data_IF_370420115483
#
_entry.id   IF_370420115483
#
_cell.length_a   1.000
_cell.length_b   1.000
_cell.length_c   1.000
_cell.angle_alpha   90.00
_cell.angle_beta   90.00
_cell.angle_gamma   90.00
#
_symmetry.space_group_name_H-M   'P 1'
#
loop_
_entity.id
_entity.type
_entity.pdbx_description
1 polymer ?
#
# COMPACT_ATOMS: atom_id res chain seq x y z
N UNK A 1 -4.74 -27.55 -17.00
CA UNK A 1 -4.06 -25.74 -16.59
C UNK A 1 -4.73 -25.06 -16.57
N UNK A 2 -5.02 -23.79 -16.17
CA UNK A 2 -6.47 -22.54 -15.84
C UNK A 2 -5.33 -21.45 -15.89
N UNK A 3 -5.65 -20.53 -17.26
CA UNK A 3 -4.98 -19.24 -17.01
C UNK A 3 -6.37 -18.52 -17.21
N UNK A 4 -5.86 -17.19 -16.76
CA UNK A 4 -7.41 -15.90 -16.95
C UNK A 4 -6.68 -15.04 -18.29
N UNK A 5 -7.34 -14.84 -18.90
CA UNK A 5 -7.55 -13.98 -20.04
C UNK A 5 -9.20 -13.04 -20.30
N UNK A 6 -9.17 -11.93 -20.50
CA UNK A 6 -10.76 -11.34 -20.49
C UNK A 6 -11.06 -11.79 -22.13
N UNK A 7 -12.18 -11.30 -21.90
CA UNK A 7 -13.10 -12.41 -22.95
C UNK A 7 -12.80 -11.81 -24.19
N UNK A 8 -12.58 -10.04 -24.04
CA UNK A 8 -12.36 -9.34 -25.56
C UNK A 8 -10.85 -9.37 -26.07
N UNK A 9 -9.98 -10.15 -25.32
CA UNK A 9 -8.49 -10.79 -26.02
C UNK A 9 -8.47 -12.24 -26.18
N UNK A 10 -8.83 -12.10 -27.43
CA UNK A 10 -8.78 -13.71 -28.41
C UNK A 10 -7.15 -14.19 -27.85
N UNK A 11 -7.28 -15.38 -27.73
CA UNK A 11 -6.63 -16.72 -27.64
C UNK A 11 -5.97 -16.83 -28.81
N UNK A 12 -4.93 -17.43 -29.59
CA UNK A 12 -5.09 -17.43 -30.72
C UNK A 12 -4.38 -18.83 -30.98
N UNK A 13 -3.36 -18.80 -30.16
CA UNK A 13 -2.72 -20.09 -29.84
C UNK A 13 -2.19 -20.50 -29.10
N UNK A 14 -1.92 -21.47 -28.25
CA UNK A 14 -1.32 -22.49 -26.61
C UNK A 14 -0.38 -23.02 -27.87
N UNK A 15 1.13 -22.50 -27.61
CA UNK A 15 1.93 -24.28 -28.04
C UNK A 15 2.46 -24.42 -26.77
N UNK A 16 3.03 -26.08 -26.86
CA UNK A 16 3.60 -26.73 -25.80
C UNK A 16 4.79 -27.36 -26.02
N UNK A 17 6.14 -27.18 -26.00
CA UNK A 17 7.58 -28.55 -26.82
C UNK A 17 7.06 -28.06 -27.87
N UNK A 18 6.65 -27.06 -28.75
CA UNK A 18 6.41 -26.93 -30.05
C UNK A 18 5.40 -27.46 -30.60
N UNK A 19 4.48 -27.67 -29.89
CA UNK A 19 3.32 -28.70 -30.48
C UNK A 19 2.02 -27.59 -30.24
N UNK A 20 0.83 -27.24 -31.18
CA UNK A 20 -0.49 -26.31 -30.43
C UNK A 20 -0.95 -27.78 -29.32
N UNK A 21 -1.48 -26.88 -28.60
CA UNK A 21 -2.62 -27.11 -27.75
C UNK A 21 -4.11 -26.69 -28.15
N UNK A 22 -5.11 -27.87 -27.46
CA UNK A 22 -6.46 -27.49 -27.56
C UNK A 22 -6.82 -26.68 -26.03
N UNK A 23 -7.34 -25.69 -26.61
CA UNK A 23 -7.93 -24.81 -25.18
C UNK A 23 -9.67 -24.77 -25.30
N UNK A 24 -10.26 -24.55 -23.98
CA UNK A 24 -11.54 -24.20 -23.59
C UNK A 24 -11.62 -23.08 -23.10
N UNK A 25 -12.43 -22.53 -23.23
CA UNK A 25 -12.79 -21.02 -22.37
C UNK A 25 -14.25 -20.82 -21.76
N UNK A 26 -13.99 -20.68 -20.65
CA UNK A 26 -15.35 -19.89 -20.25
C UNK A 26 -15.21 -18.87 -19.01
N UNK A 27 -16.11 -17.62 -19.91
CA UNK A 27 -15.74 -16.00 -19.55
C UNK A 27 -14.24 -16.10 -19.80
N UNK A 28 -13.57 -15.31 -18.64
CA UNK A 28 -12.50 -15.04 -18.67
C UNK A 28 -11.40 -16.15 -18.30
N UNK A 29 -11.64 -16.94 -18.21
CA UNK A 29 -10.44 -18.59 -17.71
C UNK A 29 -10.82 -19.29 -19.16
N UNK A 30 -9.78 -19.71 -19.26
CA UNK A 30 -9.36 -20.67 -20.14
C UNK A 30 -8.31 -21.74 -19.93
N UNK A 31 -8.69 -22.99 -20.20
CA UNK A 31 -8.41 -24.16 -19.71
C UNK A 31 -7.37 -24.92 -20.92
N UNK A 32 -6.08 -25.31 -20.84
CA UNK A 32 -5.18 -25.63 -21.48
C UNK A 32 -5.16 -27.42 -20.81
N UNK A 33 -5.34 -28.40 -21.88
CA UNK A 33 -5.21 -29.19 -21.73
C UNK A 33 -3.69 -30.27 -22.30
N UNK A 34 -2.89 -30.61 -21.55
CA UNK A 34 -1.54 -30.92 -21.43
C UNK A 34 -1.67 -32.49 -21.96
N UNK A 35 -0.44 -32.80 -23.14
CA UNK A 35 -0.63 -34.46 -23.67
C UNK A 35 -0.09 -35.27 -22.22
N UNK A 36 0.50 -34.99 -21.18
CA UNK A 36 0.68 -35.50 -20.17
C UNK A 36 0.85 -34.68 -19.09
N UNK A 37 0.04 -35.19 -17.79
CA UNK A 37 0.38 -34.36 -16.33
C UNK A 37 2.09 -33.79 -16.32
N UNK A 38 1.46 -32.57 -15.78
CA UNK A 38 2.93 -32.17 -15.40
C UNK A 38 3.24 -32.22 -13.70
N UNK A 39 4.84 -32.69 -13.71
CA UNK A 39 4.47 -33.41 -11.82
C UNK A 39 4.62 -32.16 -11.04
N UNK A 40 4.46 -32.41 -9.71
CA UNK A 40 4.38 -31.61 -9.15
C UNK A 40 6.26 -31.25 -8.59
N UNK A 41 6.40 -30.06 -8.41
CA UNK A 41 7.81 -29.94 -8.12
C UNK A 41 8.70 -29.78 -9.59
N UNK A 42 8.13 -30.11 -10.92
CA UNK A 42 8.91 -29.41 -11.79
C UNK A 42 8.87 -28.47 -12.37
N UNK A 43 9.42 -27.81 -13.22
CA UNK A 43 9.83 -26.36 -13.95
C UNK A 43 8.85 -27.25 -15.33
N UNK A 44 8.33 -26.20 -16.04
CA UNK A 44 7.61 -26.59 -17.43
C UNK A 44 7.53 -24.79 -18.24
N UNK A 45 7.29 -25.01 -19.24
CA UNK A 45 7.21 -24.14 -19.82
C UNK A 45 5.99 -24.15 -21.69
N UNK A 46 4.89 -23.22 -21.67
CA UNK A 46 3.98 -23.03 -22.71
C UNK A 46 4.27 -21.46 -22.89
N UNK A 47 3.57 -21.28 -24.30
CA UNK A 47 3.44 -20.28 -25.03
C UNK A 47 2.36 -19.91 -25.30
N UNK A 48 1.99 -18.65 -24.69
CA UNK A 48 -0.14 -18.12 -25.45
C UNK A 48 0.36 -17.16 -26.16
N UNK A 49 -0.47 -16.90 -27.55
CA UNK A 49 -0.42 -15.95 -28.59
C UNK A 49 -1.55 -15.49 -28.37
N UNK A 50 -1.89 -13.96 -28.11
CA UNK A 50 -3.31 -13.48 -28.13
C UNK A 50 -3.35 -12.11 -28.84
N UNK A 51 -4.20 -12.05 -29.41
CA UNK A 51 -4.58 -10.26 -29.39
C UNK A 51 -6.00 -10.04 -29.48
N UNK A 52 -5.98 -8.40 -29.63
CA UNK A 52 -7.37 -7.77 -29.36
C UNK A 52 -6.89 -6.51 -28.81
N UNK A 53 -7.78 -5.91 -28.09
CA UNK A 53 -8.18 -4.23 -27.76
C UNK A 53 -8.35 -4.75 -26.57
N UNK A 54 -7.35 -4.22 -25.64
CA UNK A 54 -7.16 -4.33 -23.89
C UNK A 54 -8.69 -3.48 -23.18
N UNK A 55 -9.38 -3.71 -22.31
CA UNK A 55 -10.60 -2.79 -21.36
C UNK A 55 -9.38 -1.60 -21.23
N UNK A 56 -10.10 -0.14 -21.70
CA UNK A 56 -9.78 1.07 -21.09
C UNK A 56 -10.37 1.24 -19.74
N UNK A 57 -9.36 1.91 -18.64
CA UNK A 57 -9.89 2.45 -17.45
C UNK A 57 -9.74 3.58 -17.85
N UNK A 58 -11.44 4.06 -17.53
CA UNK A 58 -11.81 5.65 -17.85
C UNK A 58 -11.57 6.28 -16.30
N UNK A 59 -11.74 6.23 -15.32
CA UNK A 59 -11.10 6.40 -14.45
C UNK A 59 -9.92 5.94 -13.47
N UNK A 60 -8.90 5.49 -14.43
CA UNK A 60 -7.46 4.94 -13.24
C UNK A 60 -7.30 5.71 -12.16
N UNK A 61 -7.26 5.14 -10.99
CA UNK A 61 -7.06 4.29 -10.95
C UNK A 61 -8.11 3.34 -10.10
N UNK A 62 -9.19 4.27 -10.49
CA UNK A 62 -10.23 3.30 -9.63
C UNK A 62 -11.08 2.44 -10.67
N UNK A 63 -10.84 2.36 -11.31
CA UNK A 63 -11.16 1.15 -12.46
C UNK A 63 -9.77 0.79 -13.53
N UNK A 64 -10.31 -0.59 -13.14
CA UNK A 64 -8.72 -1.25 -14.26
C UNK A 64 -8.81 -1.59 -15.88
N UNK A 65 -7.33 -1.33 -16.12
CA UNK A 65 -7.05 -1.59 -17.78
C UNK A 65 -6.70 -0.84 -18.19
N UNK A 66 -5.94 -0.06 -19.35
CA UNK A 66 -5.40 1.05 -19.94
C UNK A 66 -6.31 2.04 -19.82
N UNK A 67 -5.04 3.26 -19.06
CA UNK A 67 -5.29 4.30 -19.41
C UNK A 67 -4.74 5.36 -20.82
N UNK A 68 -5.81 5.20 -21.63
CA UNK A 68 -5.31 5.65 -22.85
C UNK A 68 -5.78 7.32 -23.25
N UNK A 69 -4.43 8.11 -23.11
CA UNK A 69 -4.50 9.51 -23.11
C UNK A 69 -2.95 9.71 -24.37
N UNK A 70 -3.36 11.09 -24.19
CA UNK A 70 -2.16 11.53 -25.05
C UNK A 70 -1.44 13.31 -24.07
N UNK A 71 -0.36 13.11 -24.83
CA UNK A 71 0.50 14.47 -24.16
C UNK A 71 0.22 15.76 -24.49
N UNK A 72 0.60 17.09 -24.82
CA UNK A 72 0.25 18.09 -25.21
C UNK A 72 0.40 18.42 -26.56
N UNK A 73 0.89 17.64 -27.59
CA UNK A 73 1.52 17.61 -28.58
C UNK A 73 0.87 16.13 -29.22
N UNK A 74 -0.37 15.55 -28.67
CA UNK A 74 -0.92 14.50 -29.31
C UNK A 74 -0.13 12.96 -29.24
N UNK A 75 0.58 13.13 -28.91
CA UNK A 75 1.63 11.67 -28.59
C UNK A 75 0.69 11.07 -27.36
N UNK A 76 1.04 9.20 -27.76
CA UNK A 76 0.81 8.61 -26.79
C UNK A 76 1.39 8.66 -25.81
N UNK A 77 0.36 8.59 -24.60
CA UNK A 77 0.55 8.46 -23.36
C UNK A 77 -0.40 7.88 -22.49
N UNK A 78 0.39 6.60 -22.41
CA UNK A 78 -0.28 5.22 -21.60
C UNK A 78 -0.04 5.25 -20.52
N UNK A 79 -1.09 4.34 -19.60
CA UNK A 79 -0.22 3.50 -18.24
C UNK A 79 -1.32 1.94 -18.27
N UNK A 80 -0.65 1.39 -17.04
CA UNK A 80 -1.59 0.57 -16.60
C UNK A 80 -2.41 0.86 -15.04
N UNK A 81 -3.52 0.36 -14.99
CA UNK A 81 -3.63 0.07 -13.81
C UNK A 81 -4.74 -0.87 -13.71
N UNK A 82 -4.61 -2.24 -12.84
CA UNK A 82 -5.38 -2.86 -12.81
C UNK A 82 -5.69 -4.21 -11.56
N UNK A 83 -5.45 -3.16 -10.08
CA UNK A 83 -5.26 -3.27 -9.12
C UNK A 83 -7.39 -3.75 -8.45
N UNK A 84 -7.66 -4.70 -8.38
CA UNK A 84 -8.76 -4.78 -7.96
C UNK A 84 -9.59 -6.16 -9.41
N UNK A 85 -9.31 -5.21 -10.39
CA UNK A 85 -9.92 -6.35 -11.71
C UNK A 85 -9.32 -7.09 -12.05
N UNK A 86 -7.99 -6.84 -11.94
CA UNK A 86 -7.25 -8.13 -12.39
C UNK A 86 -6.44 -7.81 -13.67
N UNK A 87 -5.09 -8.21 -13.83
CA UNK A 87 -4.18 -8.31 -14.70
C UNK A 87 -4.38 -9.13 -15.95
N UNK A 88 -5.72 -9.61 -15.83
CA UNK A 88 -5.94 -10.79 -17.21
C UNK A 88 -6.71 -9.39 -18.21
N UNK A 89 -7.12 -8.33 -17.55
CA UNK A 89 -7.53 -7.48 -18.02
C UNK A 89 -6.54 -7.01 -19.68
N UNK A 90 -5.28 -7.55 -19.27
CA UNK A 90 -4.02 -6.91 -20.42
C UNK A 90 -3.12 -8.33 -20.85
N UNK A 91 -3.18 -9.63 -20.24
CA UNK A 91 -1.82 -10.32 -20.28
C UNK A 91 -2.49 -11.57 -19.64
N UNK A 92 -2.22 -12.96 -20.26
CA UNK A 92 -2.85 -14.33 -19.89
C UNK A 92 -1.60 -14.18 -18.68
N UNK A 93 -2.56 -14.75 -17.71
CA UNK A 93 -1.72 -14.94 -16.22
C UNK A 93 -2.70 -15.73 -15.59
N UNK A 94 -2.27 -16.42 -14.06
CA UNK A 94 -3.32 -16.79 -13.10
C UNK A 94 -3.49 -15.46 -12.53
N UNK A 95 -4.86 -15.06 -12.32
CA UNK A 95 -5.41 -13.49 -11.92
C UNK A 95 -6.08 -13.68 -10.78
N UNK A 96 -4.89 -14.26 -9.68
CA UNK A 96 -4.91 -14.37 -8.74
C UNK A 96 -3.87 -13.55 -7.61
N UNK A 97 -4.60 -12.96 -6.86
CA UNK A 97 -3.28 -11.94 -5.92
C UNK A 97 -2.27 -13.22 -5.23
N UNK A 98 -2.59 -14.02 -4.95
CA UNK A 98 -1.54 -14.91 -4.37
C UNK A 98 -0.84 -15.65 -5.15
N UNK A 99 -0.68 -15.56 -6.52
CA UNK A 99 0.27 -16.47 -7.55
C UNK A 99 1.41 -14.78 -7.88
N UNK A 100 2.11 -14.98 -6.98
CA UNK A 100 3.76 -14.07 -7.72
C UNK A 100 4.49 -15.03 -8.41
N UNK A 101 4.77 -14.55 -9.88
CA UNK A 101 5.84 -15.61 -10.23
C UNK A 101 7.48 -14.95 -9.55
N UNK A 102 8.69 -15.57 -9.30
CA UNK A 102 9.43 -15.75 -9.19
C UNK A 102 9.97 -14.72 -9.68
N UNK A 103 10.36 -13.92 -11.10
CA UNK A 103 10.75 -12.77 -11.77
C UNK A 103 10.28 -12.64 -12.56
N UNK A 104 10.48 -11.98 -14.01
CA UNK A 104 9.61 -11.40 -14.89
C UNK A 104 10.37 -10.82 -16.10
N UNK A 105 10.50 -11.36 -16.97
CA UNK A 105 10.62 -10.48 -18.36
C UNK A 105 9.65 -9.70 -19.12
N UNK A 106 9.55 -8.38 -19.00
CA UNK A 106 8.67 -7.68 -19.98
C UNK A 106 9.53 -6.77 -20.85
N UNK A 107 8.42 -7.70 -22.03
CA UNK A 107 9.08 -7.03 -23.77
C UNK A 107 7.78 -6.27 -24.69
N UNK A 108 8.43 -5.07 -24.59
CA UNK A 108 7.21 -3.94 -24.90
C UNK A 108 7.65 -3.43 -26.06
N UNK A 109 6.80 -3.56 -27.72
CA UNK A 109 6.95 -2.95 -28.82
C UNK A 109 6.15 -1.57 -28.82
N UNK A 110 6.80 -0.29 -29.16
CA UNK A 110 5.81 1.00 -29.16
C UNK A 110 6.22 1.99 -30.37
N UNK A 111 5.41 2.40 -30.98
CA UNK A 111 5.79 3.56 -31.91
C UNK A 111 7.45 4.50 -31.55
N UNK A 112 7.91 4.33 -32.42
CA UNK A 112 9.53 4.79 -32.39
C UNK A 112 9.58 6.69 -31.56
N UNK A 113 8.78 7.29 -31.52
CA UNK A 113 8.08 8.55 -30.93
C UNK A 113 8.23 8.77 -29.25
N UNK A 114 7.85 7.63 -28.89
CA UNK A 114 7.74 7.52 -27.45
C UNK A 114 8.24 6.24 -26.72
N UNK A 115 8.77 6.45 -25.71
CA UNK A 115 9.06 5.00 -25.02
C UNK A 115 8.32 4.18 -24.07
N UNK A 116 9.03 2.71 -23.72
CA UNK A 116 7.71 2.20 -22.39
C UNK A 116 8.79 2.32 -21.55
N UNK A 117 8.38 2.10 -20.27
CA UNK A 117 8.78 1.90 -19.08
C UNK A 117 8.26 0.72 -18.38
N UNK A 118 8.81 0.15 -18.05
CA UNK A 118 8.16 -1.14 -17.22
C UNK A 118 9.13 -1.63 -15.88
N UNK A 119 8.29 -2.46 -15.00
CA UNK A 119 8.89 -2.65 -14.09
C UNK A 119 10.54 -3.47 -13.85
N UNK A 120 11.80 -3.14 -13.10
CA UNK A 120 12.91 -3.90 -13.20
C UNK A 120 13.52 -2.75 -14.00
N UNK A 121 14.65 -3.99 -14.21
CA UNK A 121 15.83 -3.03 -14.89
C UNK A 121 15.94 -2.92 -16.28
N UNK A 122 16.17 -1.72 -17.47
CA UNK A 122 16.08 -2.02 -18.12
C UNK A 122 17.55 -2.95 -19.12
N UNK A 123 17.16 -3.92 -19.60
CA UNK A 123 18.26 -4.34 -20.24
C UNK A 123 18.60 -4.71 -21.79
N UNK A 124 17.21 -4.37 -22.31
CA UNK A 124 17.47 -4.25 -24.17
C UNK A 124 17.05 -3.09 -24.58
N UNK A 125 17.09 -2.32 -25.65
CA UNK A 125 16.58 -1.86 -26.60
C UNK A 125 16.63 -2.01 -28.16
N UNK A 126 15.61 -2.54 -28.58
CA UNK A 126 15.71 -2.55 -30.04
C UNK A 126 15.22 -2.00 -30.93
N UNK A 127 15.60 -1.81 -31.88
CA UNK A 127 15.06 -1.20 -33.31
C UNK A 127 14.03 -1.95 -34.01
N UNK A 128 13.04 -1.91 -34.25
CA UNK A 128 12.28 -3.54 -35.15
C UNK A 128 11.96 -2.35 -36.88
N UNK A 129 11.77 -3.33 -37.55
CA UNK A 129 12.26 -2.78 -39.03
C UNK A 129 10.69 -1.90 -39.35
N UNK A 130 9.73 -1.82 -38.58
CA UNK A 130 8.16 -1.17 -38.84
C UNK A 130 8.15 0.05 -38.19
N UNK A 131 9.12 0.22 -37.63
CA UNK A 131 8.85 1.97 -37.06
C UNK A 131 8.48 1.90 -35.85
N UNK A 132 8.40 0.85 -35.27
CA UNK A 132 8.97 0.31 -33.65
C UNK A 132 9.95 -0.15 -32.71
N UNK A 133 9.96 0.65 -31.52
CA UNK A 133 11.08 0.42 -30.61
C UNK A 133 10.56 -0.81 -29.77
N UNK A 134 11.42 -1.61 -29.07
CA UNK A 134 11.00 -2.40 -28.25
C UNK A 134 12.08 -2.55 -26.82
N UNK A 135 11.52 -2.38 -25.86
CA UNK A 135 11.85 -2.28 -24.51
C UNK A 135 11.91 -3.54 -23.70
N UNK A 136 13.23 -3.83 -23.21
CA UNK A 136 13.18 -5.41 -22.46
C UNK A 136 13.63 -5.14 -20.76
N UNK A 137 12.58 -5.36 -20.35
CA UNK A 137 12.84 -5.39 -18.83
C UNK A 137 12.88 -6.25 -18.05
N UNK A 138 13.81 -6.13 -16.82
CA UNK A 138 14.15 -7.51 -16.09
C UNK A 138 13.61 -7.17 -15.03
N UNK A 139 12.58 -7.85 -13.89
CA UNK A 139 12.57 -8.39 -12.69
C UNK A 139 13.15 -9.31 -12.23
N UNK A 140 13.73 -8.62 -11.34
CA UNK A 140 14.60 -9.65 -10.31
C UNK A 140 13.95 -10.40 -9.38
N UNK A 141 13.17 -9.38 -8.77
CA UNK A 141 12.34 -10.20 -7.30
C UNK A 141 10.80 -10.76 -7.40
N UNK A 142 10.30 -11.15 -7.01
CA UNK A 142 9.05 -11.56 -6.87
C UNK A 142 8.00 -10.70 -7.19
N UNK A 143 6.74 -10.31 -8.04
CA UNK A 143 6.11 -9.44 -8.49
C UNK A 143 4.90 -10.14 -8.17
N UNK A 144 3.46 -9.20 -7.70
CA UNK A 144 2.23 -9.40 -8.34
C UNK A 144 2.01 -9.30 -9.25
N UNK A 145 0.57 -9.79 -10.08
CA UNK A 145 0.46 -9.17 -10.89
C UNK A 145 -0.39 -8.03 -10.91
N UNK A 146 -0.93 -7.71 -10.29
CA UNK A 146 -0.95 -6.50 -11.14
C UNK A 146 -0.27 -5.05 -10.83
N UNK A 147 0.42 -5.47 -10.28
CA UNK A 147 2.03 -4.36 -10.22
C UNK A 147 2.55 -4.41 -11.79
N UNK A 148 2.30 -5.54 -12.57
CA UNK A 148 3.12 -5.28 -13.73
C UNK A 148 2.69 -4.32 -14.42
N UNK A 149 3.65 -3.30 -14.84
CA UNK A 149 3.32 -1.96 -15.75
C UNK A 149 3.66 -1.46 -16.74
N UNK A 150 2.95 -1.34 -17.73
CA UNK A 150 3.25 -0.65 -19.31
C UNK A 150 2.98 1.18 -18.81
N UNK A 151 3.91 1.83 -18.63
CA UNK A 151 4.07 2.96 -19.17
C UNK A 151 4.46 3.71 -20.94
N UNK A 152 3.77 4.13 -21.28
CA UNK A 152 4.45 4.54 -22.53
C UNK A 152 4.08 5.90 -22.89
N UNK A 153 5.01 6.86 -23.24
CA UNK A 153 5.38 8.23 -23.22
C UNK A 153 6.30 8.92 -23.90
N UNK A 154 6.06 10.36 -24.62
CA UNK A 154 7.76 10.95 -25.00
C UNK A 154 8.46 11.44 -22.98
N UNK A 155 8.96 10.58 -23.10
CA UNK A 155 9.22 10.56 -21.53
C UNK A 155 10.90 10.90 -22.08
N UNK A 156 11.44 11.74 -20.97
CA UNK A 156 12.85 12.11 -20.52
C UNK A 156 13.38 11.54 -19.51
N UNK A 157 14.10 10.71 -19.27
CA UNK A 157 15.29 10.13 -18.21
C UNK A 157 16.20 10.62 -17.22
N UNK A 158 16.24 10.76 -16.51
CA UNK A 158 17.20 11.40 -15.84
C UNK A 158 17.25 10.09 -14.47
N UNK A 159 18.40 10.01 -13.78
CA UNK A 159 18.66 9.40 -12.88
C UNK A 159 19.50 9.64 -11.71
N UNK A 160 19.41 9.04 -10.45
CA UNK A 160 20.69 9.79 -9.33
C UNK A 160 20.68 8.34 -8.25
N UNK A 161 22.04 8.33 -7.38
CA UNK A 161 22.04 7.04 -6.43
C UNK A 161 21.74 7.56 -5.28
N UNK A 162 20.91 7.08 -4.56
CA UNK A 162 20.62 7.50 -3.11
C UNK A 162 21.58 6.38 -2.47
N UNK A 163 21.96 6.41 -1.20
CA UNK A 163 22.81 6.57 -0.55
C UNK A 163 21.73 5.24 0.67
N UNK A 164 21.61 3.98 0.92
CA UNK A 164 20.18 3.62 1.16
C UNK A 164 21.65 2.47 2.00
N UNK A 165 20.57 2.18 2.97
CA UNK A 165 21.29 1.24 4.21
C UNK A 165 22.05 -0.23 3.62
N UNK A 166 21.04 -0.57 2.15
CA UNK A 166 22.45 -1.90 1.88
C UNK A 166 23.31 -1.45 0.55
N UNK A 167 23.43 -0.28 0.36
CA UNK A 167 24.58 0.27 -0.50
C UNK A 167 23.93 1.38 -1.64
N UNK A 168 24.63 1.69 -2.06
CA UNK A 168 23.85 2.49 -3.22
C UNK A 168 22.70 2.14 -4.65
N UNK A 169 21.69 2.86 -4.02
CA UNK A 169 20.22 2.62 -4.77
C UNK A 169 20.68 3.34 -5.97
N UNK A 170 19.82 2.61 -7.16
CA UNK A 170 19.95 3.67 -8.25
C UNK A 170 18.24 4.24 -8.42
N UNK A 171 18.13 5.21 -8.70
CA UNK A 171 17.01 6.14 -8.35
C UNK A 171 16.87 6.82 -10.35
N UNK A 172 15.74 6.08 -10.84
CA UNK A 172 15.31 6.33 -11.87
C UNK A 172 14.24 7.00 -12.45
N UNK A 173 14.11 8.44 -12.96
CA UNK A 173 13.12 9.14 -13.06
C UNK A 173 12.51 9.15 -14.61
N UNK A 174 10.99 9.20 -14.87
CA UNK A 174 10.50 9.26 -15.82
C UNK A 174 9.82 9.92 -16.11
N UNK A 175 10.11 11.68 -17.00
CA UNK A 175 8.96 12.49 -17.11
C UNK A 175 8.94 12.87 -18.35
N UNK A 176 7.08 13.48 -18.91
CA UNK A 176 7.29 14.03 -19.87
C UNK A 176 7.94 14.85 -20.24
N UNK A 177 8.32 14.62 -21.79
CA UNK A 177 9.34 15.86 -21.94
C UNK A 177 9.17 17.53 -22.43
N UNK A 178 7.73 17.59 -22.16
CA UNK A 178 6.83 18.90 -21.75
C UNK A 178 7.35 19.78 -20.06
N UNK A 179 7.45 18.64 -19.51
CA UNK A 179 7.75 18.45 -17.73
C UNK A 179 9.19 18.91 -17.58
N UNK A 180 10.19 18.75 -18.50
CA UNK A 180 11.23 18.30 -18.61
C UNK A 180 11.63 20.08 -17.97
N UNK A 181 11.55 20.42 -16.66
CA UNK A 181 12.30 21.78 -16.10
C UNK A 181 13.00 21.33 -14.71
N UNK A 182 14.15 21.75 -14.69
CA UNK A 182 14.62 22.35 -13.26
C UNK A 182 14.11 21.85 -12.58
N UNK A 183 12.78 22.43 -12.06
CA UNK A 183 12.27 22.54 -10.90
C UNK A 183 11.54 21.63 -10.55
N UNK A 184 11.28 20.83 -11.90
CA UNK A 184 9.96 19.83 -11.54
C UNK A 184 10.88 18.31 -11.49
N UNK A 185 12.26 18.31 -12.02
CA UNK A 185 13.28 17.01 -11.62
C UNK A 185 13.91 17.14 -9.84
N UNK A 186 13.65 18.63 -9.32
CA UNK A 186 14.06 18.83 -8.26
C UNK A 186 13.54 18.58 -7.58
N UNK A 187 12.31 18.57 -7.52
CA UNK A 187 11.05 18.45 -6.54
C UNK A 187 10.75 16.88 -6.39
N UNK A 188 10.85 15.74 -7.46
CA UNK A 188 10.94 14.53 -7.34
C UNK A 188 12.27 13.68 -6.92
N UNK A 189 13.34 14.31 -6.92
CA UNK A 189 14.73 14.04 -6.40
C UNK A 189 15.14 14.51 -5.13
N UNK A 190 13.87 15.46 -4.74
CA UNK A 190 13.98 16.15 -3.29
C UNK A 190 13.07 14.82 -2.48
N UNK A 191 11.74 14.83 -2.81
CA UNK A 191 10.55 14.26 -2.17
C UNK A 191 10.96 12.18 -2.64
N UNK A 192 11.69 11.65 -3.27
CA UNK A 192 12.03 10.27 -3.49
C UNK A 192 12.94 10.20 -2.35
N UNK A 193 14.08 11.01 -2.25
CA UNK A 193 15.09 11.06 -1.26
C UNK A 193 14.62 11.11 0.10
N UNK A 194 14.23 12.20 0.19
CA UNK A 194 13.19 12.37 1.80
C UNK A 194 12.50 11.19 2.12
N UNK A 195 11.55 10.47 1.08
CA UNK A 195 10.34 9.40 1.43
C UNK A 195 11.78 8.17 2.15
N UNK A 196 12.59 7.90 0.34
CA UNK A 196 13.43 6.89 1.01
C UNK A 196 14.41 6.82 2.87
N UNK A 197 14.66 8.13 2.67
CA UNK A 197 15.41 8.26 4.51
C UNK A 197 14.42 8.00 4.67
N UNK A 198 13.45 8.65 4.99
CA UNK A 198 12.88 8.14 6.44
C UNK A 198 12.30 6.82 6.32
N UNK A 199 11.66 6.11 5.41
CA UNK A 199 11.15 4.75 5.43
C UNK A 199 12.04 3.93 5.83
N UNK A 200 13.70 4.25 5.13
CA UNK A 200 14.56 3.58 5.56
C UNK A 200 14.68 3.41 6.93
N UNK A 201 14.84 4.68 7.76
CA UNK A 201 14.72 4.81 8.89
C UNK A 201 13.37 3.38 10.09
N UNK A 202 12.30 3.75 9.61
CA UNK A 202 11.30 3.35 9.75
C UNK A 202 11.04 1.83 9.78
N UNK A 203 11.44 1.28 8.19
CA UNK A 203 10.96 0.12 7.74
C UNK A 203 11.79 -0.73 7.81
N UNK A 204 12.88 -0.19 6.79
CA UNK A 204 14.37 -0.93 7.42
C UNK A 204 15.00 -0.83 5.71
N UNK A 205 16.12 -1.50 5.21
CA UNK A 205 16.48 -0.89 3.80
C UNK A 205 15.35 -1.22 2.49
N UNK A 206 15.21 -0.73 1.75
CA UNK A 206 14.43 -0.77 0.10
C UNK A 206 14.50 -2.01 0.04
N UNK A 207 13.58 -2.97 -0.13
CA UNK A 207 13.23 -4.53 -0.61
C UNK A 207 13.44 -4.54 -2.23
N UNK A 208 13.54 -3.55 -3.24
CA UNK A 208 14.05 -3.82 -4.27
C UNK A 208 15.06 -3.66 -4.80
N UNK A 209 16.44 -3.84 -4.43
CA UNK A 209 17.54 -3.09 -4.53
C UNK A 209 17.96 -3.33 -6.29
N UNK A 210 17.82 -4.85 -6.68
CA UNK A 210 18.05 -5.40 -7.76
C UNK A 210 17.69 -5.22 -8.96
N UNK A 211 16.23 -4.35 -8.50
CA UNK A 211 14.94 -3.89 -9.57
C UNK A 211 15.36 -2.43 -9.71
N UNK A 212 15.83 -1.96 -8.74
CA UNK A 212 15.69 -0.11 -8.56
C UNK A 212 14.56 0.54 -8.53
N UNK A 213 14.86 1.93 -8.08
CA UNK A 213 13.16 2.66 -7.88
C UNK A 213 13.00 3.62 -8.67
N UNK A 214 11.98 4.03 -9.26
CA UNK A 214 11.48 4.69 -10.10
C UNK A 214 10.21 5.46 -9.97
N UNK A 215 10.11 6.36 -10.11
CA UNK A 215 9.21 7.80 -10.60
C UNK A 215 8.85 8.12 -11.96
N UNK A 216 7.78 7.10 -12.56
CA UNK A 216 7.00 7.33 -13.56
C UNK A 216 5.72 8.22 -13.85
N UNK A 217 6.31 9.40 -14.58
CA UNK A 217 5.02 10.10 -14.88
C UNK A 217 4.05 9.55 -15.37
N UNK A 218 2.55 9.91 -15.05
CA UNK A 218 1.51 9.08 -15.55
C UNK A 218 0.48 10.43 -15.49
N UNK A 219 -1.16 10.19 -16.25
CA UNK A 219 -2.23 10.57 -16.07
C UNK A 219 -2.84 10.34 -14.70
N UNK A 220 -3.11 9.48 -14.04
CA UNK A 220 -3.77 8.70 -13.25
C UNK A 220 -3.17 9.17 -12.09
N UNK A 221 -3.58 9.52 -10.97
CA UNK A 221 -3.11 10.07 -9.82
C UNK A 221 -1.62 9.53 -9.09
N UNK A 222 -1.64 8.03 -9.41
CA UNK A 222 -0.82 7.37 -8.33
C UNK A 222 -1.14 5.55 -9.10
N UNK A 223 -0.32 4.77 -8.05
CA UNK A 223 -0.02 3.68 -8.57
C UNK A 223 1.31 2.70 -7.55
N UNK A 224 1.17 2.25 -6.85
CA UNK A 224 2.49 1.72 -6.21
C UNK A 224 2.94 0.41 -7.02
N UNK A 225 2.87 0.31 -8.33
CA UNK A 225 3.53 -0.55 -9.13
C UNK A 225 5.07 -0.56 -8.85
N UNK A 226 5.19 -1.71 -8.55
CA UNK A 226 6.13 -2.33 -7.87
C UNK A 226 7.87 -1.99 -8.88
N UNK A 227 9.08 -1.14 -8.34
CA UNK A 227 9.81 -0.24 -8.71
C UNK A 227 9.19 0.29 -9.77
N UNK A 228 8.49 0.73 -10.32
CA UNK A 228 8.00 1.70 -11.10
C UNK A 228 6.50 2.01 -10.97
N UNK A 229 6.34 2.53 -9.95
CA UNK A 229 5.79 3.67 -9.46
C UNK A 229 5.67 4.91 -10.03
N UNK A 230 3.60 4.83 -10.24
CA UNK A 230 3.24 6.05 -11.39
C UNK A 230 2.99 7.00 -10.60
N UNK A 231 3.36 8.22 -11.55
CA UNK A 231 3.06 9.71 -10.68
C UNK A 231 2.56 10.61 -11.61
N UNK A 232 1.67 11.28 -10.87
CA UNK A 232 0.47 11.99 -11.46
C UNK A 232 0.12 12.98 -10.93
N UNK A 233 0.80 13.48 -9.55
CA UNK A 233 0.38 14.24 -8.80
C UNK A 233 0.92 16.07 -9.43
N UNK A 234 1.27 15.89 -10.43
CA UNK A 234 1.32 17.66 -10.97
C UNK A 234 2.62 17.91 -10.58
N UNK A 235 3.68 17.53 -9.83
CA UNK A 235 4.78 18.20 -9.25
C UNK A 235 4.50 19.43 -7.76
N UNK A 236 3.73 18.36 -6.97
CA UNK A 236 2.85 19.22 -6.29
C UNK A 236 3.29 18.89 -5.17
N UNK A 237 3.07 19.41 -3.68
CA UNK A 237 2.96 18.96 -2.21
C UNK A 237 1.48 18.43 -1.94
N UNK A 238 1.46 17.67 -1.26
CA UNK A 238 -0.03 17.39 -0.69
C UNK A 238 -0.90 16.14 -1.78
N UNK A 239 -1.72 16.13 -1.96
CA UNK A 239 -2.64 15.53 -2.87
C UNK A 239 -3.22 16.37 -3.83
N UNK A 240 -2.66 16.48 -4.86
CA UNK A 240 -2.76 17.71 -5.89
C UNK A 240 -2.83 18.82 -5.69
N UNK A 241 -2.06 19.72 -4.50
CA UNK A 241 -2.61 20.56 -3.68
C UNK A 241 -2.94 20.44 -2.53
N UNK A 242 -4.13 19.74 -1.94
CA UNK A 242 -4.77 19.63 -0.94
C UNK A 242 -3.95 18.78 0.32
N UNK A 243 -4.53 19.06 1.24
CA UNK A 243 -4.25 18.48 2.82
C UNK A 243 -5.57 17.53 3.34
N UNK A 244 -5.54 16.74 2.98
CA UNK A 244 -6.57 15.67 3.68
C UNK A 244 -6.75 15.79 5.24
N UNK A 245 -5.50 16.06 5.49
CA UNK A 245 -5.77 15.99 7.47
C UNK A 245 -5.91 17.53 7.91
N UNK A 246 -5.78 18.50 6.99
CA UNK A 246 -6.54 20.11 7.60
C UNK A 246 -5.62 20.54 8.72
N UNK A 247 -4.24 20.08 8.43
CA UNK A 247 -3.76 20.88 9.47
C UNK A 247 -2.32 21.43 9.36
N UNK A 248 -2.06 22.17 7.77
CA UNK A 248 -1.40 22.17 7.40
C UNK A 248 -0.07 21.38 7.24
N UNK A 249 0.35 20.11 7.95
CA UNK A 249 1.61 19.31 7.71
C UNK A 249 1.11 18.53 5.98
N UNK A 250 0.43 18.21 5.32
CA UNK A 250 0.06 17.71 4.46
C UNK A 250 0.64 18.55 2.97
N UNK A 251 0.61 19.69 3.24
CA UNK A 251 1.21 20.61 2.42
C UNK A 251 2.87 20.93 2.17
N UNK A 252 3.61 19.84 3.14
CA UNK A 252 5.07 19.90 3.26
C UNK A 252 5.77 18.94 2.35
N UNK A 253 4.86 17.83 2.57
CA UNK A 253 5.29 16.68 1.09
C UNK A 253 4.67 16.19 -0.08
N UNK A 254 4.93 15.88 -1.03
CA UNK A 254 4.78 15.63 -1.94
C UNK A 254 3.72 13.92 -1.73
N UNK A 255 2.05 14.23 -1.28
CA UNK A 255 1.45 12.56 -1.03
C UNK A 255 1.49 11.43 -1.77
N UNK A 256 2.02 11.59 -3.15
CA UNK A 256 1.96 10.86 -4.34
C UNK A 256 3.30 9.93 -4.04
N UNK A 257 4.14 10.56 -4.04
CA UNK A 257 5.57 10.07 -3.86
C UNK A 257 5.90 9.21 -2.38
N UNK A 258 5.48 10.11 -1.16
CA UNK A 258 5.49 9.06 -0.51
C UNK A 258 4.44 8.23 0.08
N UNK A 259 3.35 7.87 0.05
CA UNK A 259 2.31 6.80 0.08
C UNK A 259 2.46 6.13 -0.79
N UNK A 260 2.67 5.79 -2.36
CA UNK A 260 2.81 4.91 -3.77
C UNK A 260 4.52 4.20 -2.93
N UNK A 261 5.39 5.13 -2.49
CA UNK A 261 6.36 4.63 -1.86
C UNK A 261 6.33 3.44 -1.15
N UNK A 262 5.59 3.84 0.38
CA UNK A 262 5.37 3.36 1.33
C UNK A 262 4.80 1.56 1.44
N UNK A 263 4.10 1.56 -0.26
CA UNK A 263 3.63 0.43 -0.55
C UNK A 263 4.73 -0.69 -1.01
N UNK A 264 6.42 -0.15 -1.53
CA UNK A 264 7.51 -1.01 -1.43
C UNK A 264 7.71 -1.85 -0.14
N UNK A 265 7.48 -1.21 0.55
CA UNK A 265 7.37 -1.89 2.03
C UNK A 265 6.05 -2.94 2.28
N UNK A 266 4.95 -2.31 2.11
CA UNK A 266 3.52 -2.96 2.68
C UNK A 266 2.89 -2.95 1.30
N UNK A 267 2.52 -4.18 0.74
CA UNK A 267 1.88 -3.57 -0.38
C UNK A 267 2.87 -4.57 -1.27
N UNK A 268 4.01 -4.74 -1.59
CA UNK A 268 4.84 -5.07 -2.76
C UNK A 268 6.10 -6.09 -1.49
N UNK A 269 6.73 -5.86 -0.73
CA UNK A 269 7.44 -6.62 -0.05
C UNK A 269 6.48 -6.97 0.78
N UNK A 270 5.52 -7.23 1.77
CA UNK A 270 4.86 -7.77 2.36
C UNK A 270 3.16 -7.31 1.51
N UNK A 271 2.90 -8.44 1.28
CA UNK A 271 1.65 -8.76 0.68
C UNK A 271 0.28 -9.68 0.89
N UNK A 272 -0.69 -9.03 0.98
CA UNK A 272 -1.71 -9.97 1.74
C UNK A 272 -2.24 -11.11 0.38
N UNK A 273 -2.07 -11.98 1.40
CA UNK A 273 -2.39 -13.02 0.73
C UNK A 273 -4.02 -13.70 -0.22
N UNK A 274 -4.93 -12.92 0.48
CA UNK A 274 -6.53 -12.43 -0.13
C UNK A 274 -6.74 -11.03 0.25
N UNK A 275 -7.41 -10.24 -0.59
CA UNK A 275 -7.95 -8.60 -1.27
C UNK A 275 -9.29 -8.71 0.48
N UNK A 276 -9.28 -9.85 0.81
CA UNK A 276 -9.77 -9.13 2.24
C UNK A 276 -8.87 -8.59 3.43
N UNK A 277 -8.10 -8.85 3.14
CA UNK A 277 -6.50 -8.67 3.90
C UNK A 277 -6.00 -7.37 3.36
N UNK A 278 -6.73 -6.30 2.21
CA UNK A 278 -5.72 -5.24 1.95
C UNK A 278 -5.74 -4.39 2.57
N UNK A 279 -6.56 -4.04 3.75
CA UNK A 279 -6.09 -3.01 5.01
C UNK A 279 -4.44 -3.34 5.67
N UNK A 280 -3.58 -4.41 5.49
CA UNK A 280 -2.21 -4.60 5.40
C UNK A 280 -1.47 -3.41 4.55
N UNK A 281 -1.94 -3.35 3.35
CA UNK A 281 -1.34 -2.66 2.39
C UNK A 281 -1.97 -0.94 2.67
N UNK A 282 -2.61 -0.83 2.78
CA UNK A 282 -3.74 0.68 2.71
C UNK A 282 -3.44 1.49 4.40
N UNK A 283 -3.86 0.70 5.19
CA UNK A 283 -3.23 1.06 6.51
C UNK A 283 -1.95 1.48 7.07
N UNK A 284 -1.06 0.40 7.12
CA UNK A 284 0.64 0.74 6.78
C UNK A 284 1.22 1.60 5.92
N UNK A 285 0.77 1.58 4.70
CA UNK A 285 0.97 2.67 3.49
C UNK A 285 0.65 4.23 4.43
N UNK A 286 -1.06 4.40 4.58
CA UNK A 286 -1.63 5.42 5.28
C UNK A 286 -0.88 6.13 6.71
N UNK A 287 -0.63 5.58 7.30
CA UNK A 287 0.31 5.24 8.04
C UNK A 287 2.01 5.89 8.00
N UNK A 288 2.32 5.30 6.93
CA UNK A 288 3.75 5.91 6.80
C UNK A 288 4.02 7.19 6.41
N UNK A 289 2.91 7.74 6.06
CA UNK A 289 2.84 9.50 5.62
C UNK A 289 3.38 10.33 7.10
N UNK A 290 2.18 9.60 7.98
CA UNK A 290 2.64 9.93 9.93
C UNK A 290 4.09 9.81 9.74
N UNK A 291 4.80 8.87 9.78
CA UNK A 291 5.78 8.25 9.92
C UNK A 291 6.73 9.49 9.41
N UNK A 292 6.80 9.60 8.12
CA UNK A 292 7.12 10.59 7.61
C UNK A 292 7.35 12.01 7.69
N UNK A 293 6.18 12.54 8.18
CA UNK A 293 6.05 13.43 9.12
C UNK A 293 7.04 13.81 10.01
N UNK A 294 6.59 12.48 11.04
CA UNK A 294 7.46 12.20 11.86
C UNK A 294 9.24 13.03 12.13
N UNK A 295 9.58 11.87 11.15
CA UNK A 295 11.03 12.08 10.51
C UNK A 295 11.84 13.48 10.67
N UNK A 296 10.68 14.14 9.50
CA UNK A 296 11.53 15.57 9.15
C UNK A 296 10.75 16.85 10.62
N UNK A 297 9.73 16.33 10.86
CA UNK A 297 9.21 17.56 11.65
C UNK A 297 8.40 17.33 12.59
N UNK A 298 8.71 15.91 13.55
CA UNK A 298 8.74 15.62 14.90
C UNK A 298 7.25 14.98 15.26
N UNK A 299 6.97 14.41 16.30
CA UNK A 299 6.26 13.70 16.97
C UNK A 299 4.87 14.00 17.17
N UNK A 300 5.03 15.69 17.38
CA UNK A 300 3.94 16.54 17.53
C UNK A 300 3.20 16.80 15.70
N UNK A 301 3.79 17.00 15.06
CA UNK A 301 3.22 17.04 13.85
C UNK A 301 2.93 15.82 13.15
N UNK A 302 3.81 14.68 13.50
CA UNK A 302 2.88 13.72 13.06
C UNK A 302 1.91 13.21 13.86
N UNK A 303 1.09 13.37 14.94
CA UNK A 303 0.21 13.12 15.84
C UNK A 303 -0.46 14.43 15.07
N UNK A 304 -0.66 15.15 15.26
CA UNK A 304 -1.53 16.35 14.74
C UNK A 304 -2.30 15.64 13.43
N UNK A 305 -1.07 15.27 12.05
CA UNK A 305 -1.64 14.74 10.60
C UNK A 305 -2.67 13.15 11.06
N UNK A 306 -2.01 12.53 12.05
CA UNK A 306 -2.69 11.54 12.15
C UNK A 306 -4.66 11.75 13.07
N UNK A 307 -4.14 13.00 13.93
CA UNK A 307 -5.54 13.09 14.28
C UNK A 307 -6.58 13.96 13.31
N UNK A 308 -6.16 15.03 12.41
CA UNK A 308 -6.74 15.50 11.50
C UNK A 308 -7.15 14.33 9.88
N UNK A 309 -6.21 13.60 9.70
CA UNK A 309 -6.80 12.55 8.66
C UNK A 309 -8.50 11.69 9.55
N UNK A 310 -8.37 12.04 10.79
CA UNK A 310 -9.80 11.06 11.27
C UNK A 310 -10.85 11.72 10.59
N UNK A 311 -11.49 12.81 10.60
CA UNK A 311 -12.06 13.48 9.56
C UNK A 311 -13.07 12.47 8.77
N UNK A 312 -12.10 12.20 7.43
CA UNK A 312 -12.66 11.36 6.22
C UNK A 312 -13.15 10.27 6.98
N UNK A 313 -13.11 8.96 7.98
CA UNK A 313 -13.45 7.97 8.85
C UNK A 313 -14.96 8.31 8.53
N UNK A 314 -15.73 6.68 7.62
CA UNK A 314 -16.64 7.18 7.64
C UNK A 314 -17.66 6.21 8.64
N UNK A 315 -16.74 5.09 9.37
CA UNK A 315 -17.18 3.55 10.02
C UNK A 315 -18.53 3.36 8.86
N UNK A 316 -18.04 2.78 8.04
CA UNK A 316 -19.66 2.29 7.20
C UNK A 316 -19.85 1.28 7.00
N UNK A 317 -18.58 0.05 7.12
CA UNK A 317 -18.33 -1.58 7.13
C UNK A 317 -17.31 -1.65 7.91
N UNK A 318 -16.80 -2.74 8.00
CA UNK A 318 -15.33 -3.63 8.43
C UNK A 318 -14.13 -2.98 7.27
N UNK A 319 -13.03 -2.44 8.12
CA UNK A 319 -12.02 -2.69 7.08
C UNK A 319 -11.03 -3.69 6.13
N UNK A 320 -11.67 -4.81 7.04
CA UNK A 320 -11.29 -6.20 6.66
C UNK A 320 -12.68 -6.71 5.85
N UNK A 321 -12.35 -7.36 4.51
CA UNK A 321 -13.21 -8.07 3.40
C UNK A 321 -13.59 -9.24 3.80
N UNK A 322 -14.48 -9.82 3.22
CA UNK A 322 -14.84 -11.53 3.38
C UNK A 322 -13.85 -11.87 2.62
N UNK A 323 -13.62 -13.16 3.45
CA UNK A 323 -12.04 -14.02 2.45
C UNK A 323 -12.61 -14.52 1.27
N UNK A 324 -11.80 -14.83 0.10
CA UNK A 324 -12.59 -16.39 -1.04
C UNK A 324 -13.27 -15.80 -1.60
N UNK A 325 -13.58 -14.11 -1.48
CA UNK A 325 -14.79 -13.98 -2.87
C UNK A 325 -14.29 -12.53 -3.71
N UNK A 326 -13.04 -12.44 -3.92
CA UNK A 326 -12.20 -11.44 -4.55
C UNK A 326 -12.67 -10.02 -4.21
N UNK A 327 -13.08 -9.52 -2.71
CA UNK A 327 -13.31 -8.60 -2.28
C UNK A 327 -12.64 -7.61 -0.94
N UNK A 328 -12.25 -6.92 -1.06
CA UNK A 328 -11.94 -5.75 0.11
C UNK A 328 -12.65 -5.27 0.95
N UNK A 329 -12.50 -4.88 2.22
CA UNK A 329 -13.58 -4.45 2.93
C UNK A 329 -13.77 -2.50 3.10
N UNK A 330 -13.83 -2.17 3.90
CA UNK A 330 -14.12 -0.34 3.59
C UNK A 330 -13.15 0.50 3.05
N UNK A 331 -13.43 1.41 2.19
CA UNK A 331 -12.37 2.48 2.31
C UNK A 331 -11.40 3.00 3.12
N UNK A 332 -12.10 3.10 4.86
CA UNK A 332 -11.52 3.79 6.02
C UNK A 332 -10.37 2.83 6.16
N UNK A 333 -10.05 1.31 5.60
CA UNK A 333 -8.80 0.75 5.77
C UNK A 333 -7.82 1.80 5.88
N UNK A 334 -7.91 3.08 4.61
CA UNK A 334 -6.45 4.12 4.66
C UNK A 334 -6.77 4.59 6.23
N UNK A 335 -7.63 5.45 6.41
CA UNK A 335 -7.58 6.69 7.80
C UNK A 335 -7.91 5.91 8.58
N UNK A 336 -8.91 4.69 8.76
CA UNK A 336 -9.11 3.97 10.17
C UNK A 336 -7.90 3.22 10.85
N UNK A 337 -7.02 2.37 9.65
CA UNK A 337 -6.07 1.64 9.66
C UNK A 337 -4.78 2.65 10.24
N UNK A 338 -4.65 3.70 9.52
CA UNK A 338 -3.61 4.23 10.23
C UNK A 338 -3.39 4.66 11.19
N UNK A 339 -4.89 5.61 11.55
CA UNK A 339 -4.97 6.05 12.63
C UNK A 339 -5.13 5.04 14.08
N UNK A 340 -5.74 3.63 13.75
CA UNK A 340 -5.56 2.28 14.65
C UNK A 340 -3.64 2.23 15.05
N UNK A 341 -3.11 2.23 14.10
CA UNK A 341 -1.49 1.93 14.02
C UNK A 341 -0.85 3.33 14.72
N UNK A 342 -1.00 4.30 14.70
CA UNK A 342 -0.72 5.80 15.62
C UNK A 342 -1.13 5.70 17.07
N UNK A 343 -2.60 5.32 17.27
CA UNK A 343 -3.13 4.46 18.57
C UNK A 343 -2.22 3.54 19.48
N UNK A 344 -1.55 2.44 18.49
CA UNK A 344 -0.81 1.34 18.84
C UNK A 344 0.25 1.61 19.17
N UNK A 345 0.90 2.84 18.45
CA UNK A 345 2.32 3.19 18.94
C UNK A 345 2.26 3.86 20.26
N UNK A 346 1.22 4.46 20.14
CA UNK A 346 0.72 5.34 21.62
C UNK A 346 0.65 4.39 23.22
N UNK A 347 0.28 3.53 22.64
CA UNK A 347 -0.11 2.98 23.53
C UNK A 347 0.95 1.83 24.05
N UNK A 348 2.09 1.70 23.13
CA UNK A 348 3.36 1.23 23.25
C UNK A 348 4.75 2.14 24.24
N UNK A 349 4.11 3.38 23.69
CA UNK A 349 4.90 4.53 24.51
C UNK A 349 6.41 3.99 24.19
N UNK A 350 6.92 3.56 23.46
CA UNK A 350 8.38 3.31 22.90
C UNK A 350 8.55 3.71 21.54
N UNK A 351 9.25 4.62 21.15
CA UNK A 351 9.75 4.18 19.83
C UNK A 351 10.75 3.62 18.97
N UNK A 352 11.36 3.35 19.79
CA UNK A 352 13.05 2.66 19.51
C UNK A 352 12.00 0.96 19.49
N UNK A 353 11.11 0.71 20.46
CA UNK A 353 10.63 -0.65 20.35
C UNK A 353 9.83 -0.59 19.13
N UNK A 354 8.79 0.54 18.96
CA UNK A 354 8.10 0.36 17.74
C UNK A 354 8.58 0.66 16.03
N UNK A 355 9.98 1.03 15.97
CA UNK A 355 10.21 1.30 14.76
C UNK A 355 11.04 -0.36 14.63
N UNK A 356 11.53 -1.02 15.66
CA UNK A 356 11.73 -2.15 15.80
C UNK A 356 10.87 -3.38 15.05
N UNK A 357 9.88 -2.91 15.77
CA UNK A 357 8.53 -3.79 15.05
C UNK A 357 8.37 -3.67 13.74
N UNK A 358 8.41 -2.63 12.86
CA UNK A 358 8.37 -1.67 11.85
C UNK A 358 9.34 -2.63 11.21
N UNK A 359 10.55 -2.16 11.61
CA UNK A 359 11.79 -3.08 10.81
C UNK A 359 11.77 -4.67 10.60
N UNK A 360 11.14 -5.03 12.20
CA UNK A 360 10.82 -6.79 11.87
C UNK A 360 10.10 -7.18 11.50
N UNK A 361 8.68 -6.61 11.20
CA UNK A 361 7.89 -6.76 9.85
C UNK A 361 8.29 -7.26 8.70
N UNK A 362 9.06 -6.19 7.92
CA UNK A 362 9.85 -6.48 6.50
C UNK A 362 10.78 -6.93 6.27
N UNK A 363 11.98 -7.64 7.30
CA UNK A 363 12.91 -8.42 7.12
C UNK A 363 11.95 -10.15 7.52
N UNK A 364 11.29 -10.19 8.74
CA UNK A 364 10.76 -11.87 8.92
C UNK A 364 9.56 -11.75 7.99
N UNK A 365 8.90 -11.19 7.06
CA UNK A 365 7.85 -11.43 5.92
C UNK A 365 8.18 -10.78 4.41
N UNK A 366 9.74 -10.63 4.47
CA UNK A 366 10.78 -10.21 3.48
C UNK A 366 10.09 -11.56 2.14
N UNK A 367 9.36 -10.28 1.08
CA UNK A 367 9.21 -10.83 0.13
C UNK A 367 7.98 -12.06 -0.01
N UNK A 368 6.64 -11.77 1.23
CA UNK A 368 6.13 -12.96 1.31
C UNK A 368 4.28 -12.24 1.30
N UNK A 369 3.82 -13.18 1.01
CA UNK A 369 2.09 -13.19 1.43
C UNK A 369 1.74 -13.69 2.71
N UNK A 370 0.92 -12.66 3.27
CA UNK A 370 0.68 -12.65 4.54
C UNK A 370 -0.88 -12.65 4.65
N UNK A 371 -1.53 -13.05 6.17
CA UNK A 371 -3.27 -12.95 6.35
C UNK A 371 -2.52 -12.13 7.40
N UNK A 372 -4.13 -11.91 8.02
CA UNK A 372 -4.50 -10.99 9.44
C UNK A 372 -3.88 -11.57 10.52
N UNK A 373 -3.49 -12.45 10.88
CA UNK A 373 -2.73 -13.48 11.87
C UNK A 373 -1.35 -12.66 12.04
N UNK A 374 -0.62 -13.39 10.60
CA UNK A 374 0.62 -13.34 10.30
C UNK A 374 0.98 -11.87 10.91
N UNK A 375 0.43 -10.33 10.65
CA UNK A 375 0.78 -9.30 11.08
C UNK A 375 0.03 -9.06 12.65
N UNK A 376 -1.19 -9.23 13.25
CA UNK A 376 -1.48 -9.55 14.30
C UNK A 376 -0.71 -10.08 15.48
N UNK A 377 -0.49 -11.41 15.03
CA UNK A 377 0.14 -12.41 16.43
C UNK A 377 1.70 -11.52 16.33
N UNK A 378 2.12 -10.95 15.17
CA UNK A 378 3.91 -10.33 15.22
C UNK A 378 3.74 -9.48 16.14
N UNK A 379 2.69 -8.46 15.61
CA UNK A 379 2.70 -6.92 16.32
C UNK A 379 2.30 -7.16 17.68
N UNK A 380 1.31 -8.22 18.22
CA UNK A 380 1.60 -8.29 19.92
C UNK A 380 2.41 -9.08 20.26
N UNK A 381 3.33 -10.16 19.66
CA UNK A 381 4.10 -10.70 20.32
C UNK A 381 5.23 -9.64 20.60
N UNK A 382 5.63 -8.82 19.40
CA UNK A 382 6.71 -7.67 19.61
C UNK A 382 6.53 -6.61 20.37
N UNK A 383 5.53 -6.15 20.63
CA UNK A 383 5.02 -4.95 21.55
C UNK A 383 4.51 -5.68 22.92
N UNK A 384 4.60 -7.02 23.16
CA UNK A 384 4.10 -7.28 24.58
C UNK A 384 3.36 -6.68 25.13
N UNK A 385 1.94 -5.88 24.83
CA UNK A 385 0.46 -5.67 25.19
C UNK A 385 -0.05 -7.08 24.58
N UNK A 386 -1.77 -7.16 24.94
CA UNK A 386 -2.24 -7.69 24.57
C UNK A 386 -3.53 -6.91 22.86
N UNK A 387 -3.06 -6.69 22.11
CA UNK A 387 -3.46 -6.15 21.11
C UNK A 387 -4.29 -6.96 20.23
N UNK A 388 -4.45 -8.22 20.02
CA UNK A 388 -5.53 -8.96 19.59
C UNK A 388 -7.06 -8.47 19.28
N UNK A 389 -7.57 -8.27 21.24
CA UNK A 389 -8.82 -7.79 20.63
C UNK A 389 -8.97 -6.55 20.18
N UNK A 390 -7.89 -5.26 20.21
CA UNK A 390 -7.47 -4.30 19.95
C UNK A 390 -7.67 -4.01 18.37
N UNK A 391 -7.08 -5.08 17.58
CA UNK A 391 -6.84 -5.26 15.87
C UNK A 391 -8.39 -5.80 15.77
N UNK A 392 -8.93 -7.35 16.68
CA UNK A 392 -10.34 -7.71 16.00
C UNK A 392 -11.19 -6.56 16.15
N UNK A 393 -11.44 -5.43 17.08
CA UNK A 393 -12.03 -4.01 17.40
C UNK A 393 -12.10 -3.26 15.99
N UNK A 394 -11.11 -2.70 15.29
CA UNK A 394 -10.77 -1.66 14.34
C UNK A 394 -10.64 -2.11 13.52
N UNK A 395 -10.15 -3.85 13.03
CA UNK A 395 -10.31 -4.24 11.90
C UNK A 395 -11.58 -4.72 11.33
N UNK A 396 -11.80 -5.57 12.35
CA UNK A 396 -13.27 -6.62 11.51
C UNK A 396 -14.87 -5.85 12.38
N UNK A 397 -14.73 -4.79 12.99
CA UNK A 397 -15.73 -4.10 13.40
C UNK A 397 -16.39 -2.60 12.73
N UNK A 398 -17.43 -1.89 12.82
CA UNK A 398 -17.33 -0.88 12.30
C UNK A 398 -17.34 0.14 13.57
N UNK A 399 -17.96 -0.26 14.78
CA UNK A 399 -18.20 0.94 15.38
C UNK A 399 -16.46 1.04 16.43
N UNK A 400 -16.24 2.53 16.50
CA UNK A 400 -14.92 2.25 17.71
C UNK A 400 -15.61 2.18 18.97
N UNK A 401 -14.44 1.43 20.07
CA UNK A 401 -15.00 1.33 21.44
C UNK A 401 -15.14 2.86 22.07
N UNK A 402 -16.14 2.55 23.32
CA UNK A 402 -16.24 3.90 24.03
C UNK A 402 -15.85 4.04 25.28
N UNK A 403 -14.90 4.61 25.80
CA UNK A 403 -14.71 5.01 27.14
C UNK A 403 -15.82 5.09 27.92
N UNK A 404 -16.12 4.40 28.88
CA UNK A 404 -17.31 4.68 29.90
C UNK A 404 -16.91 5.47 31.23
N UNK A 405 -16.80 6.51 31.83
CA UNK A 405 -16.75 6.59 32.96
C UNK A 405 -17.54 7.79 33.61
N UNK A 406 -17.82 7.02 35.25
CA UNK A 406 -18.62 7.36 36.10
C UNK A 406 -17.85 7.34 37.39
N UNK A 407 -18.36 8.15 38.22
CA UNK A 407 -18.05 8.50 39.87
C UNK A 407 -19.17 7.59 40.76
N UNK A 408 -18.55 6.55 41.58
CA UNK A 408 -19.08 6.04 42.41
C UNK A 408 -19.85 6.64 43.86
N UNK A 409 -21.07 6.35 44.55
CA UNK A 409 -20.77 7.03 45.48
C UNK A 409 -19.92 7.38 46.56
N UNK A 410 -19.05 7.03 46.42
CA UNK A 410 -17.69 7.03 47.64
C UNK A 410 -17.11 8.44 46.87
N UNK A 411 -17.23 8.36 45.70
CA UNK A 411 -16.20 9.77 45.21
C UNK A 411 -15.30 9.28 44.09
N UNK A 412 -14.87 7.43 43.92
CA UNK A 412 -14.58 6.78 43.02
C UNK A 412 -14.30 7.16 41.60
N UNK A 413 -13.20 7.48 40.94
CA UNK A 413 -13.68 7.41 39.24
C UNK A 413 -13.46 5.45 39.03
N UNK A 414 -14.21 5.32 38.14
CA UNK A 414 -14.28 4.05 37.56
C UNK A 414 -14.46 4.10 36.10
N UNK A 415 -13.69 3.37 35.12
CA UNK A 415 -14.23 2.87 33.87
C UNK A 415 -14.09 2.28 33.63
N UNK A 416 -14.66 1.72 32.10
CA UNK A 416 -14.75 0.36 31.26
C UNK A 416 -15.24 0.64 30.02
N UNK A 417 -14.63 -0.22 29.15
CA UNK A 417 -14.88 -0.50 27.55
C UNK A 417 -16.67 -0.95 27.55
N UNK A 418 -16.58 -0.23 26.45
CA UNK A 418 -18.28 -0.82 25.60
C UNK A 418 -17.93 -0.80 24.25
N UNK A 419 -17.65 -2.04 23.78
CA UNK A 419 -17.68 -2.58 22.21
C UNK A 419 -18.71 -3.83 22.06
N UNK A 420 -17.78 -3.79 20.78
CA UNK A 420 -18.71 -4.76 20.02
C UNK A 420 -17.98 -6.56 20.29
N UNK A 421 -16.61 -6.24 20.43
CA UNK A 421 -15.92 -7.36 20.59
C UNK A 421 -15.77 -8.04 22.42
N UNK A 422 -16.25 -9.29 22.24
CA UNK A 422 -16.19 -10.34 23.61
C UNK A 422 -15.15 -9.91 23.99
N UNK A 423 -14.83 -9.37 25.70
CA UNK A 423 -13.99 -9.57 25.89
C UNK A 423 -12.68 -8.80 25.67
N UNK A 424 -12.97 -7.10 24.89
CA UNK A 424 -11.85 -6.52 24.89
C UNK A 424 -11.43 -5.20 26.15
N UNK A 425 -10.37 -5.15 25.87
CA UNK A 425 -9.74 -4.32 27.04
C UNK A 425 -8.59 -3.85 26.15
N UNK A 426 -8.35 -2.79 26.48
CA UNK A 426 -7.09 -1.58 25.77
C UNK A 426 -6.41 -0.47 26.84
N UNK A 427 -5.52 -1.10 27.34
CA UNK A 427 -4.82 0.49 27.91
C UNK A 427 -4.90 1.96 27.11
N UNK A 428 -5.00 2.75 28.21
CA UNK A 428 -5.30 4.11 27.51
C UNK A 428 -4.36 4.92 28.65
N UNK A 429 -4.18 6.40 27.57
CA UNK A 429 -3.79 7.58 28.57
C UNK A 429 -5.03 8.24 29.09
N UNK A 430 -4.78 8.62 30.60
CA UNK A 430 -5.73 9.08 31.27
C UNK A 430 -4.92 9.60 32.70
N UNK A 431 -5.40 11.07 33.03
CA UNK A 431 -4.53 11.67 34.16
C UNK A 431 -5.54 12.62 34.52
N UNK A 432 -5.56 13.52 35.43
CA UNK A 432 -5.44 14.92 36.02
C UNK A 432 -4.99 16.16 35.14
N UNK A 433 -6.13 16.79 34.44
CA UNK A 433 -6.19 18.09 33.85
C UNK A 433 -4.82 18.90 34.63
N UNK A 434 -3.94 18.99 33.35
CA UNK A 434 -2.41 20.15 33.79
C UNK A 434 -1.58 19.08 34.53
N UNK A 435 -1.58 17.90 34.71
CA UNK A 435 -0.39 16.68 35.02
C UNK A 435 -0.59 15.45 33.76
N UNK A 436 1.00 14.97 33.70
CA UNK A 436 1.04 14.15 32.83
C UNK A 436 0.40 12.68 33.18
N UNK A 437 -0.84 12.17 32.21
CA UNK A 437 -1.50 11.07 32.24
C UNK A 437 -0.23 9.96 32.26
N UNK A 438 -1.23 9.05 32.68
CA UNK A 438 -0.90 7.39 32.96
C UNK A 438 -1.60 6.33 32.29
N UNK A 439 -0.94 5.41 31.99
CA UNK A 439 -1.64 4.21 31.04
C UNK A 439 -2.28 3.34 32.17
N UNK A 440 -3.37 3.83 31.67
CA UNK A 440 -4.66 2.16 32.73
C UNK A 440 -5.08 1.72 31.81
N UNK A 441 -4.87 -0.07 32.17
CA UNK A 441 -5.61 -1.32 31.83
C UNK A 441 -7.15 -1.32 32.08
N UNK A 442 -7.89 -0.93 31.34
CA UNK A 442 -9.36 -1.38 31.42
C UNK A 442 -9.68 -2.42 30.29
N UNK A 443 -11.25 -3.20 30.77
CA UNK A 443 -11.53 -3.72 30.26
C UNK A 443 -13.44 -3.40 30.35
N UNK A 444 -14.06 -4.58 29.89
CA UNK A 444 -15.98 -4.46 29.74
C UNK A 444 -16.39 -4.25 31.03
N UNK A 445 -15.74 -4.10 32.31
CA UNK A 445 -16.26 -4.13 33.64
C UNK A 445 -15.55 -2.60 34.17
N UNK A 446 -16.49 -2.35 35.39
CA UNK A 446 -16.03 -1.26 35.96
C UNK A 446 -14.82 -1.78 36.39
N UNK A 447 -13.84 -0.67 36.55
CA UNK A 447 -12.14 -0.52 37.29
C UNK A 447 -12.51 0.52 37.92
N UNK A 448 -11.80 0.44 38.70
CA UNK A 448 -11.44 1.89 39.57
C UNK A 448 -9.91 2.42 38.38
N UNK A 449 -9.86 3.85 38.28
CA UNK A 449 -9.33 4.49 37.67
C UNK A 449 -8.34 5.23 39.27
N UNK A 450 -7.11 4.63 39.72
CA UNK A 450 -6.54 5.01 40.85
C UNK A 450 -5.57 5.70 40.72
N UNK A 451 -5.69 7.01 40.16
CA UNK A 451 -4.63 8.13 40.17
C UNK A 451 -5.27 9.54 41.31
N UNK A 452 -4.33 9.74 41.63
CA UNK A 452 -4.42 10.85 42.91
C UNK A 452 -4.92 11.81 42.86
N UNK A 453 -6.26 12.44 43.12
CA UNK A 453 -6.38 13.51 42.86
C UNK A 453 -7.79 13.66 41.46
N UNK A 454 -7.94 12.25 41.05
CA UNK A 454 -8.84 12.45 40.25
C UNK A 454 -10.08 12.36 40.25
N UNK A 455 -10.95 12.98 39.38
CA UNK A 455 -12.53 13.35 39.83
C UNK A 455 -12.87 13.29 38.50
N UNK A 456 -14.63 13.09 38.60
CA UNK A 456 -15.07 13.13 36.89
C UNK A 456 -14.86 14.64 36.79
N UNK A 457 -14.67 15.53 37.34
CA UNK A 457 -14.40 16.82 36.59
C UNK A 457 -12.96 17.56 36.20
N UNK A 458 -12.00 16.87 36.83
CA UNK A 458 -10.97 16.94 36.24
C UNK A 458 -10.30 15.58 35.56
N UNK A 459 -10.86 14.74 34.97
CA UNK A 459 -9.94 13.91 34.48
C UNK A 459 -9.71 14.44 32.55
N UNK A 460 -8.97 13.68 32.41
CA UNK A 460 -8.24 14.12 31.66
C UNK A 460 -8.17 12.75 30.39
N UNK A 461 -8.35 13.03 29.64
CA UNK A 461 -8.30 11.41 28.41
C UNK A 461 -7.52 11.72 27.54
N UNK A 462 -6.67 10.96 26.60
CA UNK A 462 -6.11 11.34 25.59
C UNK A 462 -7.26 10.65 24.33
N UNK A 463 -8.11 11.77 24.17
CA UNK A 463 -8.85 11.08 22.68
C UNK A 463 -7.96 12.35 21.60
N UNK A 464 -7.05 12.74 21.78
CA UNK A 464 -5.88 13.18 20.43
C UNK A 464 -5.42 12.17 19.84
N UNK A 465 -4.90 11.56 20.92
CA UNK A 465 -4.16 10.16 20.24
C UNK A 465 -4.97 9.07 20.63
N UNK A 466 -6.05 8.59 20.58
CA UNK A 466 -6.91 7.70 20.81
C UNK A 466 -7.93 7.87 20.21
N UNK A 467 -8.36 6.80 19.02
CA UNK A 467 -9.71 6.67 17.96
C UNK A 467 -10.55 6.54 19.29
N UNK A 468 -11.38 6.76 19.95
CA UNK A 468 -12.52 6.04 20.86
C UNK A 468 -13.51 7.14 21.14
N UNK A 469 -14.47 6.74 21.07
CA UNK A 469 -15.80 7.51 22.09
C UNK A 469 -14.77 7.69 23.65
N UNK A 470 -15.91 8.72 23.69
CA UNK A 470 -15.64 8.78 25.54
C UNK A 470 -17.32 9.24 25.97
N UNK A 471 -17.72 8.38 27.25
CA UNK A 471 -18.93 8.73 27.84
C UNK A 471 -18.67 9.20 29.42
N UNK A 472 -19.03 10.15 29.69
CA UNK A 472 -18.93 10.80 31.24
C UNK A 472 -20.28 10.98 31.97
N UNK A 473 -20.45 9.77 32.71
CA UNK A 473 -21.74 10.26 33.26
C UNK A 473 -21.48 9.89 34.49
#
# INVERSE_FOLDING_TARGET
LQFDLFANLKVNKVIYKGKELSFTREHNAVFVEFPTAIKKGTQDEFTVFYEGHPTEAVKAPWDGGFDWKKDSKGKPWVATACQGMGASVWWPNKDHQSDEVDSMMISIAVPKEVMNVSNGRLVKVEKMKDGYTKYHWKVANPINNYNVAINIGDYVHFKEKYKGEKGPLDIDYYILRENDTAEKKAHLQKNANQTLEAFEHWFGPYPFYEDGYKLVETYHTGMEHQSAIAYGNHYQNGYRGGDASGTGWGHKWDFIVVHESGHEWFGNNITSADLADMWIHESFTNYSEGLFIDYFYGKEASQAYAHGIRSGIQNDSPIQGPYHVNKEGSGDMYPKGGVMLNMIRTMIDNDEKWRNILRGLNSRFYHQQVDYNDIVNYVNQQSGLDLLKVFEQYVQHTAIPTLEIKQDPSGRVLGRWISEVKGFHMPIHIGVKGQKRELIQLDQRFRPIKIAGLTKDNIDIDTFNYYVGVLVE
#
